data_IF_499200900105
#
_entry.id   IF_499200900105
#
_cell.length_a   1.000
_cell.length_b   1.000
_cell.length_c   1.000
_cell.angle_alpha   90.00
_cell.angle_beta   90.00
_cell.angle_gamma   90.00
#
_symmetry.space_group_name_H-M   'P 1'
#
loop_
_entity.id
_entity.type
_entity.pdbx_description
1 polymer ?
#
# COMPACT_ATOMS: atom_id res chain seq x y z
N UNK A 1 -1.14 -4.75 13.10
CA UNK A 1 -0.31 -5.94 12.05
C UNK A 1 -0.34 -4.89 11.02
N UNK A 2 0.87 -4.60 10.37
CA UNK A 2 0.82 -3.95 8.85
C UNK A 2 1.55 -4.79 7.74
N UNK A 3 0.58 -4.36 6.50
CA UNK A 3 1.46 -4.80 4.86
C UNK A 3 2.17 -3.75 4.65
N UNK A 4 2.84 -4.33 3.51
CA UNK A 4 3.51 -3.55 2.50
C UNK A 4 3.41 -4.00 1.06
N UNK A 5 3.78 -2.31 0.53
CA UNK A 5 3.42 -2.00 -1.09
C UNK A 5 4.82 -1.45 -1.59
N UNK A 6 4.51 -1.71 -2.86
CA UNK A 6 5.74 -0.83 -3.17
C UNK A 6 5.13 -0.37 -4.50
N UNK A 7 5.89 0.39 -5.48
CA UNK A 7 5.46 0.88 -6.75
C UNK A 7 6.47 0.73 -7.47
N UNK A 8 6.71 0.04 -8.74
CA UNK A 8 7.57 0.37 -9.76
C UNK A 8 7.01 0.18 -11.00
N UNK A 9 6.99 2.10 -11.87
CA UNK A 9 6.99 2.33 -12.92
C UNK A 9 5.38 2.60 -12.77
N UNK A 10 4.45 2.87 -12.09
CA UNK A 10 3.11 3.48 -11.55
C UNK A 10 2.33 1.87 -11.47
N UNK A 11 2.92 0.70 -11.40
CA UNK A 11 2.11 -0.54 -10.88
C UNK A 11 2.30 -1.01 -9.12
N UNK A 12 1.16 -1.10 -8.77
CA UNK A 12 1.43 -1.43 -7.52
C UNK A 12 2.33 -2.92 -7.09
N UNK A 13 2.90 -3.44 -6.49
CA UNK A 13 3.36 -4.78 -5.91
C UNK A 13 3.11 -4.69 -4.43
N UNK A 14 2.98 -6.17 -4.09
CA UNK A 14 2.83 -6.32 -2.89
C UNK A 14 3.52 -7.66 -2.34
N UNK A 15 4.43 -8.16 -1.48
CA UNK A 15 4.22 -9.28 -1.33
C UNK A 15 3.21 -9.66 -0.78
N UNK A 16 3.33 -11.46 -1.35
CA UNK A 16 2.70 -12.74 -1.41
C UNK A 16 2.32 -13.23 0.22
N UNK A 17 1.17 -13.35 0.71
CA UNK A 17 0.83 -14.39 1.45
C UNK A 17 1.60 -15.32 1.56
N UNK A 18 2.57 -16.47 1.51
CA UNK A 18 3.27 -17.03 1.11
C UNK A 18 4.32 -16.81 1.78
N UNK A 19 4.73 -14.95 2.16
CA UNK A 19 5.69 -14.48 2.83
C UNK A 19 5.66 -14.69 4.29
N UNK A 20 4.03 -14.97 4.96
CA UNK A 20 3.77 -15.13 6.30
C UNK A 20 3.21 -13.61 6.47
N UNK A 21 2.60 -13.10 5.50
CA UNK A 21 2.09 -11.72 5.98
C UNK A 21 0.60 -12.33 6.75
N UNK A 22 0.28 -11.00 7.49
CA UNK A 22 -1.71 -11.69 7.35
C UNK A 22 -2.17 -10.53 6.49
N UNK A 23 -3.91 -11.26 6.34
CA UNK A 23 -4.46 -10.89 4.93
C UNK A 23 -4.98 -9.31 5.57
N UNK A 24 -4.87 -8.19 6.04
CA UNK A 24 -5.24 -7.47 6.21
C UNK A 24 -6.03 -7.09 5.36
N UNK A 25 -6.80 -6.08 5.91
CA UNK A 25 -8.55 -5.29 5.53
C UNK A 25 -8.05 -4.21 4.54
N UNK A 26 -7.40 -3.45 4.70
CA UNK A 26 -6.61 -2.34 3.70
C UNK A 26 -6.25 -3.10 2.56
N UNK A 27 -5.21 -3.87 2.93
CA UNK A 27 -4.73 -5.01 1.93
C UNK A 27 -5.64 -5.47 0.87
N UNK A 28 -6.58 -6.01 1.40
CA UNK A 28 -7.84 -6.87 0.65
C UNK A 28 -8.61 -5.88 0.01
N UNK A 29 -8.33 -4.30 0.25
CA UNK A 29 -9.50 -3.57 -0.37
C UNK A 29 -8.39 -2.51 -1.51
N UNK A 30 -7.09 -2.69 -1.32
CA UNK A 30 -6.30 -2.40 -2.38
C UNK A 30 -6.24 -3.52 -3.43
N UNK A 31 -6.20 -4.60 -3.18
CA UNK A 31 -6.08 -5.82 -4.40
C UNK A 31 -7.54 -6.10 -4.60
N UNK A 32 -8.70 -5.76 -4.24
CA UNK A 32 -9.86 -5.63 -5.36
C UNK A 32 -9.87 -4.48 -5.71
N UNK A 33 -9.10 -3.32 -5.50
CA UNK A 33 -9.85 -1.84 -6.23
C UNK A 33 -8.80 -1.83 -7.54
N UNK A 34 -7.18 -2.20 -7.20
CA UNK A 34 -6.43 -1.94 -8.09
C UNK A 34 -5.72 -3.62 -9.08
N UNK A 35 -4.85 -3.12 -10.03
CA UNK A 35 -4.07 -4.29 -10.47
C UNK A 35 -3.25 -4.24 -9.36
N UNK A 36 -2.62 -5.20 -8.69
CA UNK A 36 -1.82 -5.12 -7.70
C UNK A 36 -1.13 -6.26 -8.23
N UNK A 37 0.47 -6.38 -8.08
CA UNK A 37 0.91 -7.76 -8.40
C UNK A 37 1.14 -8.39 -7.26
N UNK A 38 0.77 -9.14 -6.93
CA UNK A 38 1.36 -10.61 -5.67
C UNK A 38 2.43 -10.95 -5.88
N UNK A 39 3.44 -11.12 -5.67
CA UNK A 39 4.55 -11.87 -5.62
C UNK A 39 5.79 -11.79 -4.34
N UNK A 40 6.82 -12.29 -4.55
CA UNK A 40 8.11 -12.42 -3.25
C UNK A 40 8.85 -11.16 -4.20
N UNK A 41 8.85 -10.41 -2.87
CA UNK A 41 9.90 -9.20 -3.15
C UNK A 41 10.98 -9.51 -2.40
N UNK A 42 12.53 -9.57 -2.99
CA UNK A 42 13.62 -9.67 -2.35
C UNK A 42 14.46 -8.81 -1.53
N UNK A 43 15.03 -8.58 -0.43
CA UNK A 43 15.79 -7.53 -0.19
C UNK A 43 16.35 -6.81 -1.54
N UNK A 44 16.69 -7.40 -2.41
CA UNK A 44 18.19 -6.70 -3.36
C UNK A 44 17.17 -5.97 -4.79
N UNK A 45 15.87 -5.92 -4.39
CA UNK A 45 14.57 -5.38 -5.07
C UNK A 45 14.69 -3.94 -4.58
N UNK A 46 14.82 -3.75 -3.20
CA UNK A 46 14.47 -2.69 -2.77
C UNK A 46 14.70 -1.60 -3.49
N UNK A 47 15.70 -1.39 -4.03
CA UNK A 47 16.51 0.00 -4.62
C UNK A 47 15.47 0.18 -5.90
N UNK A 48 14.84 -0.94 -6.64
CA UNK A 48 14.36 -0.89 -8.24
C UNK A 48 12.99 -0.23 -7.71
N UNK A 49 12.22 -0.04 -6.84
CA UNK A 49 10.94 0.87 -6.54
C UNK A 49 11.53 2.17 -6.76
N UNK A 50 10.19 2.57 -7.28
CA UNK A 50 9.64 4.31 -7.27
C UNK A 50 9.29 4.73 -6.10
N UNK A 51 8.45 4.32 -4.91
CA UNK A 51 7.50 4.11 -3.93
C UNK A 51 7.92 3.06 -3.53
N UNK A 52 7.39 3.38 -1.58
CA UNK A 52 6.74 2.64 -1.23
C UNK A 52 5.92 2.84 -0.27
N UNK A 53 5.14 1.96 -0.02
CA UNK A 53 3.83 2.45 1.86
C UNK A 53 3.49 0.88 2.56
N UNK A 54 3.42 1.56 3.51
CA UNK A 54 2.33 0.65 4.30
C UNK A 54 1.08 0.54 4.80
N UNK A 55 0.26 -0.29 5.18
CA UNK A 55 -1.07 -0.39 5.74
C UNK A 55 -1.39 -0.86 6.51
N UNK A 56 -2.02 -0.61 7.25
CA UNK A 56 -3.12 -1.33 8.71
C UNK A 56 -4.50 -0.68 8.61
N UNK A 57 -4.96 -1.32 9.46
CA UNK A 57 -6.16 -1.28 9.85
C UNK A 57 -6.88 0.16 10.78
N UNK A 58 -5.75 0.46 11.31
CA UNK A 58 -5.90 1.17 12.41
C UNK A 58 -5.55 2.99 11.47
N UNK A 59 -4.09 2.87 11.04
CA UNK A 59 -3.46 3.99 10.60
C UNK A 59 -4.15 4.30 9.04
N UNK A 60 -4.16 3.24 8.56
CA UNK A 60 -4.69 3.63 6.97
C UNK A 60 -3.59 3.29 5.97
N UNK A 61 -3.08 4.23 5.82
CA UNK A 61 -1.72 3.93 5.00
C UNK A 61 -0.79 4.64 5.25
N UNK A 62 0.29 4.48 4.97
CA UNK A 62 1.15 5.33 5.36
C UNK A 62 2.54 5.59 4.74
N UNK A 63 3.30 6.95 3.59
CA UNK A 63 4.62 6.51 2.73
C UNK A 63 5.27 6.39 3.41
N UNK A 64 6.66 5.17 2.82
CA UNK A 64 7.73 4.94 3.29
C UNK A 64 8.63 5.89 2.90
N UNK A 65 9.55 6.58 3.55
CA UNK A 65 10.24 7.98 3.07
C UNK A 65 11.76 6.94 2.94
N UNK A 66 12.31 5.72 3.27
CA UNK A 66 13.38 5.05 3.73
C UNK A 66 13.00 3.51 3.92
N UNK A 67 13.67 2.86 3.11
CA UNK A 67 14.16 1.34 3.64
C UNK A 67 15.75 1.27 3.75
N UNK A 68 15.97 1.19 4.77
CA UNK A 68 17.61 0.38 4.88
C UNK A 68 18.32 1.87 4.43
N UNK A 69 19.43 1.99 3.35
CA UNK A 69 19.81 2.71 2.65
C UNK A 69 19.36 2.99 1.51
N UNK A 70 18.28 2.93 1.28
CA UNK A 70 16.98 3.43 -0.21
C UNK A 70 16.28 4.28 0.39
N UNK A 71 16.45 5.74 -0.20
CA UNK A 71 15.05 6.40 -0.12
C UNK A 71 14.47 6.48 -1.15
N UNK A 72 13.24 7.01 -0.56
CA UNK A 72 12.32 6.67 -2.13
C UNK A 72 12.12 8.25 -2.41
N UNK A 73 11.61 8.99 -2.97
CA UNK A 73 11.56 9.82 -3.80
C UNK A 73 10.03 10.71 -3.86
N UNK A 74 9.31 11.18 -4.62
CA UNK A 74 7.98 11.73 -4.89
C UNK A 74 7.07 10.37 -4.66
N UNK A 75 5.37 10.49 -4.22
CA UNK A 75 5.04 9.77 -3.84
C UNK A 75 3.29 10.02 -4.29
N UNK A 76 3.52 9.93 -5.63
CA UNK A 76 2.58 10.55 -6.60
C UNK A 76 1.59 9.37 -6.80
N UNK A 77 1.69 8.48 -6.68
CA UNK A 77 0.94 6.62 -7.38
C UNK A 77 0.37 7.13 -5.86
N UNK A 78 1.37 6.47 -4.05
CA UNK A 78 0.61 6.81 -2.88
C UNK A 78 -0.32 7.56 -2.59
N UNK A 79 -0.08 8.85 -3.45
CA UNK A 79 -0.98 10.19 -3.13
C UNK A 79 -2.60 9.82 -3.69
N UNK A 80 -2.38 9.58 -4.71
CA UNK A 80 -3.56 9.33 -5.41
C UNK A 80 -4.37 7.69 -4.70
N UNK A 81 -3.80 7.21 -4.70
CA UNK A 81 -4.53 5.68 -4.34
C UNK A 81 -5.22 5.96 -2.23
N UNK A 82 -3.91 6.90 -1.84
CA UNK A 82 -4.37 7.17 -0.19
C UNK A 82 -5.74 8.26 -0.30
N UNK A 83 -5.61 9.40 -1.67
CA UNK A 83 -6.98 10.06 -1.54
C UNK A 83 -8.44 9.33 -2.13
N UNK A 84 -7.87 8.54 -2.44
CA UNK A 84 -8.99 7.87 -3.31
C UNK A 84 -9.50 6.67 -1.50
N UNK A 85 -9.01 6.60 -0.86
CA UNK A 85 -8.88 5.36 -0.01
C UNK A 85 -9.82 5.90 1.29
N UNK A 86 -9.34 7.68 1.43
CA UNK A 86 -9.40 8.47 2.08
C UNK A 86 -10.92 8.86 2.13
N UNK A 87 -11.25 9.47 0.78
CA UNK A 87 -12.54 9.92 0.48
C UNK A 87 -13.82 8.99 0.28
N UNK A 88 -13.39 7.43 0.33
CA UNK A 88 -14.05 6.28 0.45
C UNK A 88 -14.58 6.50 2.27
N UNK A 89 -13.87 6.25 3.26
CA UNK A 89 -13.67 6.54 4.80
C UNK A 89 -14.36 7.21 5.21
N UNK A 90 -14.54 8.83 4.46
CA UNK A 90 -15.22 10.09 4.72
C UNK A 90 -16.88 9.51 4.37
N UNK A 91 -16.92 9.12 2.96
CA UNK A 91 -18.32 8.52 2.51
C UNK A 91 -18.90 7.28 3.52
N UNK A 92 -18.19 6.61 4.22
CA UNK A 92 -19.12 5.58 4.92
C UNK A 92 -18.78 6.16 6.26
N UNK A 93 -18.29 7.32 7.06
CA UNK A 93 -18.51 7.86 8.24
C UNK A 93 -19.48 9.26 8.14
N UNK A 94 -20.14 9.12 6.82
CA UNK A 94 -20.88 10.12 6.76
C UNK A 94 -22.06 10.08 6.73
N UNK A 95 -22.28 8.45 6.62
CA UNK A 95 -23.49 7.43 5.99
C UNK A 95 -24.54 7.77 7.41
N UNK A 96 -25.83 8.34 7.20
CA UNK A 96 -26.10 8.28 8.18
C UNK A 96 -26.83 6.88 9.17
N UNK A 97 -26.15 7.13 10.13
CA UNK A 97 -26.38 5.75 11.00
C UNK A 97 -28.17 5.64 11.46
N UNK A 98 -29.25 4.89 10.33
CA UNK A 98 -30.28 3.82 11.05
C UNK A 98 -30.28 4.06 12.59
#
# INVERSE_FOLDING_TARGET
MTNLFFVKKGRLITPSLSCGLLPGTVRNYLISRYDVEERVVFPEEIGDFDEAFVTNALMGMLPVRQLDDVAYGEKSVWEAVWRDYHDLLRQALDWPVL
#
